data_IF_849462074475
#
_entry.id   IF_849462074475
#
_cell.length_a   1.000
_cell.length_b   1.000
_cell.length_c   1.000
_cell.angle_alpha   90.00
_cell.angle_beta   90.00
_cell.angle_gamma   90.00
#
_symmetry.space_group_name_H-M   'P 1'
#
loop_
_entity.id
_entity.type
_entity.pdbx_description
1 polymer ?
#
# COMPACT_ATOMS: atom_id res chain seq x y z
N UNK A 1 -12.16 -20.92 -2.12
CA UNK A 1 -10.85 -20.38 -1.29
C UNK A 1 -11.08 -18.55 -1.78
N UNK A 2 -11.14 -17.81 -0.75
CA UNK A 2 -11.27 -16.43 -0.66
C UNK A 2 -9.57 -15.84 -1.38
N UNK A 3 -9.57 -15.04 -2.18
CA UNK A 3 -8.79 -14.43 -2.38
C UNK A 3 -7.95 -12.90 -2.27
N UNK A 4 -7.46 -12.49 -0.77
CA UNK A 4 -7.35 -11.30 -0.58
C UNK A 4 -6.55 -10.57 -1.14
N UNK A 5 -6.49 -9.41 -1.27
CA UNK A 5 -5.86 -8.50 -2.34
C UNK A 5 -5.93 -7.26 -1.72
N UNK A 6 -5.27 -6.57 -1.33
CA UNK A 6 -5.18 -4.96 -0.67
C UNK A 6 -4.39 -3.75 -1.59
N UNK A 7 -4.27 -3.06 -1.70
CA UNK A 7 -3.36 -1.55 -2.42
C UNK A 7 -3.00 -0.99 -1.21
N UNK A 8 -1.54 -0.39 -1.09
CA UNK A 8 -1.10 0.31 -0.29
C UNK A 8 -0.43 1.30 -1.04
N UNK A 9 -0.46 2.52 0.20
CA UNK A 9 -0.22 3.54 -1.26
C UNK A 9 0.54 4.33 0.63
N UNK A 10 1.47 5.02 0.09
CA UNK A 10 2.21 5.53 1.14
C UNK A 10 2.85 6.73 0.81
N UNK A 11 3.31 7.62 1.55
CA UNK A 11 4.12 9.15 1.83
C UNK A 11 5.18 9.71 2.95
N UNK A 12 5.66 8.31 3.08
CA UNK A 12 6.52 8.25 4.80
C UNK A 12 7.99 8.12 3.82
N UNK A 13 8.63 9.50 3.66
CA UNK A 13 10.07 9.44 3.26
C UNK A 13 11.12 8.92 4.20
N UNK A 14 11.13 8.51 5.14
CA UNK A 14 12.30 8.48 6.09
C UNK A 14 12.48 6.76 6.18
N UNK A 15 13.65 6.63 7.04
CA UNK A 15 13.84 5.11 7.58
C UNK A 15 13.26 4.69 8.83
N UNK A 16 12.87 5.88 9.60
CA UNK A 16 12.23 5.53 10.82
C UNK A 16 10.95 4.28 10.60
N UNK A 17 10.49 4.28 9.27
CA UNK A 17 8.95 3.18 9.40
C UNK A 17 9.97 1.79 8.65
N UNK A 18 11.01 1.47 8.50
CA UNK A 18 11.29 0.20 8.02
C UNK A 18 11.10 -0.78 8.88
N UNK A 19 11.06 -0.62 10.36
CA UNK A 19 10.84 -1.70 11.12
C UNK A 19 9.01 -2.24 11.05
N UNK A 20 8.26 -1.30 10.78
CA UNK A 20 7.22 -1.40 10.78
C UNK A 20 7.16 -2.30 9.49
N UNK A 21 7.05 -1.80 8.23
CA UNK A 21 7.01 -1.97 6.73
C UNK A 21 7.75 -3.25 6.92
N UNK A 22 8.39 -4.20 7.63
CA UNK A 22 9.40 -5.29 7.46
C UNK A 22 8.34 -5.76 8.05
N UNK A 23 7.53 -5.76 9.40
CA UNK A 23 6.71 -6.23 10.04
C UNK A 23 5.68 -6.85 9.31
N UNK A 24 5.00 -5.58 8.88
CA UNK A 24 3.85 -5.61 7.87
C UNK A 24 3.80 -6.55 6.84
N UNK A 25 5.04 -6.58 5.85
CA UNK A 25 5.18 -7.48 4.79
C UNK A 25 5.16 -9.28 5.26
N UNK A 26 6.04 -9.22 6.47
CA UNK A 26 6.10 -10.55 6.75
C UNK A 26 4.80 -10.94 7.76
N UNK A 27 3.31 -10.02 7.73
CA UNK A 27 2.26 -10.07 8.54
C UNK A 27 1.21 -10.95 7.30
N UNK A 28 1.29 -9.85 5.82
CA UNK A 28 0.86 -10.02 4.77
C UNK A 28 1.27 -11.14 4.16
N UNK A 29 2.26 -11.78 4.07
CA UNK A 29 2.78 -12.90 3.57
C UNK A 29 2.24 -14.18 4.37
N UNK A 30 2.20 -14.23 5.68
CA UNK A 30 1.88 -15.26 6.37
C UNK A 30 0.13 -15.50 6.24
N UNK A 31 -0.21 -14.28 5.89
CA UNK A 31 -1.67 -14.39 5.69
C UNK A 31 -2.11 -14.56 3.96
N UNK A 32 -0.97 -15.19 3.31
CA UNK A 32 -1.44 -15.02 2.09
C UNK A 32 -2.36 -13.77 0.88
N UNK A 33 -1.23 -12.55 1.41
CA UNK A 33 -2.45 -11.69 1.00
C UNK A 33 -1.76 -11.13 0.04
N UNK A 34 -2.24 -10.94 -1.25
CA UNK A 34 -1.44 -9.95 -2.03
C UNK A 34 -1.31 -8.49 -2.42
N UNK A 35 -0.27 -7.69 -2.65
CA UNK A 35 -0.40 -6.74 -2.35
C UNK A 35 -0.13 -5.65 -3.58
N UNK A 36 -0.74 -4.93 -4.20
CA UNK A 36 -0.20 -3.66 -5.27
C UNK A 36 -0.11 -2.68 -4.58
N UNK A 37 0.99 -2.05 -4.65
CA UNK A 37 1.52 -0.99 -4.13
C UNK A 37 1.58 0.50 -5.28
N UNK A 38 1.71 1.29 -4.70
CA UNK A 38 2.22 2.46 -5.33
C UNK A 38 2.97 2.68 -5.79
N UNK A 39 3.54 2.98 -6.67
CA UNK A 39 4.95 2.91 -7.29
C UNK A 39 5.76 4.13 -6.90
N UNK A 40 5.94 5.16 -6.71
CA UNK A 40 6.77 6.07 -6.31
C UNK A 40 6.58 5.40 -4.59
N UNK A 41 6.27 5.32 -3.95
CA UNK A 41 6.54 4.42 -2.41
C UNK A 41 7.24 3.14 -2.60
N UNK A 42 6.73 2.20 -3.46
CA UNK A 42 7.45 1.11 -3.94
C UNK A 42 8.88 1.29 -4.00
N UNK A 43 9.32 2.25 -4.60
CA UNK A 43 10.54 2.62 -5.38
C UNK A 43 11.25 2.84 -4.18
N UNK A 44 10.63 4.06 -3.38
CA UNK A 44 11.75 4.19 -2.09
C UNK A 44 11.80 2.89 -1.23
N UNK A 45 11.37 1.87 -0.90
CA UNK A 45 10.78 1.00 0.09
C UNK A 45 12.28 0.03 -1.16
N UNK A 46 12.36 0.11 -2.03
CA UNK A 46 13.34 -0.97 -2.70
C UNK A 46 14.38 -0.37 -2.34
N UNK A 47 14.89 1.27 -2.45
CA UNK A 47 15.75 1.66 -1.92
C UNK A 47 16.88 1.78 -0.53
N UNK A 48 15.59 1.30 0.26
CA UNK A 48 15.54 1.81 1.84
C UNK A 48 15.39 1.15 3.01
N UNK A 49 14.69 -0.42 2.36
CA UNK A 49 13.70 -1.05 3.38
C UNK A 49 14.08 -2.67 2.80
N UNK A 50 13.94 -3.31 3.46
CA UNK A 50 13.87 -5.20 3.17
C UNK A 50 12.20 -5.20 3.00
N UNK A 51 12.32 -5.35 1.59
CA UNK A 51 10.93 -6.01 1.00
C UNK A 51 10.53 -6.59 0.00
N UNK A 52 9.40 -7.17 -0.18
CA UNK A 52 9.45 -7.87 -1.21
C UNK A 52 9.87 -7.11 -2.51
N UNK A 53 10.64 -8.44 -3.63
CA UNK A 53 10.38 -8.12 -4.72
C UNK A 53 9.72 -8.78 -5.51
N UNK A 54 9.30 -7.46 -6.98
CA UNK A 54 8.11 -8.07 -7.73
C UNK A 54 6.72 -8.37 -7.20
N UNK A 55 6.40 -7.06 -6.61
CA UNK A 55 5.18 -6.10 -6.10
C UNK A 55 4.52 -5.98 -7.62
N UNK A 56 3.32 -6.10 -7.75
CA UNK A 56 2.53 -5.62 -8.51
C UNK A 56 2.43 -3.90 -7.99
N UNK A 57 2.13 -2.83 -9.16
CA UNK A 57 2.38 -1.46 -8.41
C UNK A 57 1.07 -0.73 -9.23
N UNK A 58 0.63 0.66 -8.96
CA UNK A 58 -0.35 0.90 -9.30
C UNK A 58 0.14 2.58 -9.50
N UNK A 59 -0.42 3.58 -10.23
CA UNK A 59 0.29 5.04 -10.39
C UNK A 59 -1.28 5.52 -9.99
N UNK A 60 -1.76 4.84 -10.47
CA UNK A 60 -3.56 5.46 -10.66
C UNK A 60 -4.78 4.92 -10.52
N UNK A 61 -6.11 5.37 -10.76
CA UNK A 61 -6.77 4.39 -10.34
C UNK A 61 -7.44 3.76 -11.37
N UNK A 62 -6.73 4.29 -12.77
CA UNK A 62 -7.09 3.39 -13.88
C UNK A 62 -6.07 2.38 -13.77
N UNK A 63 -4.97 1.92 -13.02
CA UNK A 63 -4.43 0.64 -13.45
C UNK A 63 -4.36 -0.27 -11.82
N UNK A 64 -5.28 0.75 -11.03
CA UNK A 64 -5.38 -0.36 -9.81
C UNK A 64 -6.64 -1.26 -9.84
N UNK A 65 -6.13 -2.45 -9.54
CA UNK A 65 -7.12 -3.84 -9.86
C UNK A 65 -8.83 -3.41 -8.95
N UNK A 66 -9.86 -3.81 -9.94
CA UNK A 66 -11.10 -3.68 -9.23
C UNK A 66 -11.56 -4.39 -7.96
N UNK A 67 -10.41 -5.49 -7.76
CA UNK A 67 -11.08 -6.63 -6.84
C UNK A 67 -10.01 -6.45 -5.29
N UNK A 68 -9.81 -5.28 -5.31
CA UNK A 68 -8.97 -5.01 -4.07
C UNK A 68 -10.42 -4.33 -3.06
N UNK A 69 -9.95 -5.48 -1.85
CA UNK A 69 -10.40 -5.31 -0.56
C UNK A 69 -10.52 -3.86 0.04
N UNK A 70 -9.01 -3.73 0.35
CA UNK A 70 -9.10 -1.92 0.51
C UNK A 70 -7.90 -1.33 0.66
N UNK A 71 -7.95 -0.35 0.47
CA UNK A 71 -6.51 0.33 0.28
C UNK A 71 -6.12 0.95 1.42
N UNK A 72 -4.71 0.57 2.36
CA UNK A 72 -4.03 1.23 2.93
C UNK A 72 -2.95 2.00 3.03
N UNK A 73 -3.52 3.59 3.45
CA UNK A 73 -2.98 4.69 3.67
C UNK A 73 -1.60 4.58 4.40
N UNK A 74 -0.09 5.00 4.74
CA UNK A 74 0.23 4.81 5.38
C UNK A 74 1.73 6.65 5.36
N UNK A 75 0.79 7.56 6.24
CA UNK A 75 1.66 8.62 6.51
C UNK A 75 0.72 9.43 7.34
N UNK A 76 0.36 11.05 6.90
CA UNK A 76 -0.30 11.84 7.82
C UNK A 76 -1.85 11.82 6.66
N UNK A 77 -2.14 12.81 7.37
CA UNK A 77 -3.75 13.50 6.90
C UNK A 77 -3.56 13.82 5.30
N UNK A 78 -3.11 14.27 5.02
CA UNK A 78 -2.28 14.84 3.97
C UNK A 78 -2.26 13.23 2.54
N UNK A 79 -1.95 12.58 3.40
CA UNK A 79 -1.73 11.08 2.45
C UNK A 79 -3.14 10.25 2.11
N UNK A 80 -4.02 10.49 3.29
CA UNK A 80 -5.13 9.75 3.17
C UNK A 80 -6.25 11.09 2.21
N UNK A 81 -6.00 12.09 1.96
CA UNK A 81 -6.95 12.50 1.00
C UNK A 81 -6.33 12.47 -0.11
N UNK A 82 -5.34 11.98 -0.06
CA UNK A 82 -4.53 11.64 -1.70
C UNK A 82 -5.10 9.90 -1.98
N UNK A 83 -5.11 9.43 -0.56
CA UNK A 83 -5.57 7.63 -1.15
C UNK A 83 -7.14 7.85 -1.53
N UNK A 84 -7.79 8.56 -0.98
CA UNK A 84 -9.04 8.82 -1.39
C UNK A 84 -9.40 9.51 -2.63
N UNK A 85 -8.58 10.12 -3.05
CA UNK A 85 -8.61 10.87 -4.76
C UNK A 85 -8.53 9.84 -5.43
N UNK A 86 -7.36 8.93 -5.05
CA UNK A 86 -7.04 8.02 -6.17
C UNK A 86 -8.23 6.98 -6.35
N UNK A 87 -8.82 6.41 -5.35
CA UNK A 87 -10.07 5.52 -5.08
C UNK A 87 -10.88 6.18 -5.65
N UNK A 88 -11.00 7.40 -5.52
CA UNK A 88 -12.48 8.02 -5.60
C UNK A 88 -14.04 7.05 -5.62
N UNK A 89 -14.60 7.15 -6.57
CA UNK A 89 -16.19 6.04 -6.69
C UNK A 89 -15.55 4.53 -6.86
N UNK A 90 -14.77 4.27 -6.94
CA UNK A 90 -14.25 2.90 -6.71
C UNK A 90 -15.27 2.06 -5.71
N UNK A 91 -16.07 2.37 -5.02
CA UNK A 91 -16.12 2.00 -3.57
C UNK A 91 -14.89 1.16 -2.85
N UNK A 92 -14.16 1.50 -3.28
CA UNK A 92 -12.60 0.37 -2.10
C UNK A 92 -12.91 1.62 -0.79
N UNK A 93 -12.59 0.27 0.32
CA UNK A 93 -12.44 1.11 1.32
C UNK A 93 -11.03 1.46 2.24
N UNK A 94 -10.84 2.68 2.54
CA UNK A 94 -9.29 3.32 3.21
C UNK A 94 -9.28 2.97 4.24
N UNK A 95 -8.52 2.36 4.94
CA UNK A 95 -7.59 2.26 6.04
C UNK A 95 -6.63 3.08 6.21
N UNK A 96 -6.08 3.85 7.19
CA UNK A 96 -4.92 4.79 7.42
C UNK A 96 -4.44 4.21 8.53
N UNK A 97 -2.66 4.25 8.50
CA UNK A 97 -2.48 4.61 9.78
C UNK A 97 -1.59 6.02 9.32
N UNK A 98 -1.36 6.22 10.60
CA UNK A 98 -0.89 7.95 11.00
C UNK A 98 0.71 7.78 11.98
N UNK A 99 1.37 8.39 11.20
CA UNK A 99 3.20 8.39 11.18
C UNK A 99 3.08 9.52 11.89
#
# INVERSE_FOLDING_TARGET
MQHNRIAIFGRVFNTSISPFIETLFTFLESKKIEVVIHQEFYDYLLSTTICPKNLKTFRDNSDLPTDIDFLLSLGGDGTMLAAVSIIRDSGIPVAGINF
#
